data_IF_910697506043
#
_entry.id   IF_910697506043
#
_cell.length_a   1.000
_cell.length_b   1.000
_cell.length_c   1.000
_cell.angle_alpha   90.00
_cell.angle_beta   90.00
_cell.angle_gamma   90.00
#
_symmetry.space_group_name_H-M   'P 1'
#
loop_
_entity.id
_entity.type
_entity.pdbx_description
1 polymer ?
#
# COMPACT_ATOMS: atom_id res chain seq x y z
N UNK A 1 -26.54 57.52 20.19
CA UNK A 1 -25.01 57.57 20.13
C UNK A 1 -24.51 56.63 18.45
N UNK A 2 -24.72 57.36 17.58
CA UNK A 2 -23.07 57.80 17.19
C UNK A 2 -21.67 56.71 17.78
N UNK A 3 -21.12 56.50 17.01
CA UNK A 3 -20.57 57.07 15.04
C UNK A 3 -19.06 56.38 15.26
N UNK A 4 -18.52 56.00 13.83
CA UNK A 4 -17.58 55.43 13.49
C UNK A 4 -16.96 54.66 13.17
N UNK A 5 -17.22 53.85 11.91
CA UNK A 5 -16.40 54.33 10.74
C UNK A 5 -15.06 54.86 10.11
N UNK A 6 -14.39 54.04 10.09
CA UNK A 6 -12.69 54.13 10.16
C UNK A 6 -12.26 53.02 9.02
N UNK A 7 -12.73 52.92 7.76
CA UNK A 7 -11.76 53.36 6.26
C UNK A 7 -10.34 53.31 6.65
N UNK A 8 -9.99 52.53 6.06
CA UNK A 8 -8.21 51.87 4.93
C UNK A 8 -7.37 53.03 4.66
N UNK A 9 -6.26 52.68 5.33
CA UNK A 9 -5.25 52.55 4.09
C UNK A 9 -4.55 51.23 3.69
N UNK A 10 -4.47 50.66 2.42
CA UNK A 10 -3.73 51.08 1.21
C UNK A 10 -2.14 50.88 1.93
N UNK A 11 -2.13 49.41 1.78
CA UNK A 11 -0.46 48.43 1.50
C UNK A 11 -1.00 47.59 0.27
N UNK A 12 -1.04 48.89 -1.21
CA UNK A 12 -0.13 48.15 -1.81
C UNK A 12 1.41 47.33 -1.61
N UNK A 13 1.76 46.40 -1.18
CA UNK A 13 3.10 46.28 -1.12
C UNK A 13 2.97 44.85 -1.67
N UNK A 14 4.13 45.62 -3.19
CA UNK A 14 4.57 45.23 -3.87
C UNK A 14 4.78 43.33 -3.70
N UNK A 15 4.28 42.94 -4.64
CA UNK A 15 5.07 41.23 -4.91
C UNK A 15 6.25 41.91 -5.19
N UNK A 16 7.27 42.28 -5.04
CA UNK A 16 8.55 41.86 -5.18
C UNK A 16 8.65 40.16 -5.71
N UNK A 17 8.26 40.35 -7.09
CA UNK A 17 8.84 39.00 -8.23
C UNK A 17 10.14 39.60 -8.04
N UNK A 18 10.99 39.12 -7.37
CA UNK A 18 12.46 38.55 -6.75
C UNK A 18 12.27 37.89 -8.33
N UNK A 19 12.52 38.29 -9.42
CA UNK A 19 13.70 37.72 -10.49
C UNK A 19 14.63 37.13 -9.83
N UNK A 20 14.57 36.44 -9.96
CA UNK A 20 16.24 35.21 -9.44
C UNK A 20 16.04 34.95 -10.79
N UNK A 21 17.18 36.06 -11.35
CA UNK A 21 17.93 36.10 -12.98
C UNK A 21 19.05 34.95 -12.37
N UNK A 22 18.52 33.20 -12.47
CA UNK A 22 19.62 31.94 -12.48
C UNK A 22 20.23 32.54 -14.11
N UNK A 23 21.56 32.94 -13.73
CA UNK A 23 22.37 32.76 -14.63
C UNK A 23 22.39 31.03 -15.42
N UNK A 24 22.27 31.31 -16.96
CA UNK A 24 22.06 29.83 -17.54
C UNK A 24 23.80 29.36 -17.92
N UNK A 25 23.47 28.70 -16.68
CA UNK A 25 24.94 27.92 -16.22
C UNK A 25 24.66 26.43 -16.92
N UNK A 26 24.39 26.36 -17.76
CA UNK A 26 25.06 24.95 -18.85
C UNK A 26 23.84 23.72 -18.33
N UNK A 27 22.43 23.58 -18.91
CA UNK A 27 21.54 22.77 -18.52
C UNK A 27 21.75 21.39 -18.43
N UNK A 28 22.95 21.19 -18.76
CA UNK A 28 23.40 19.57 -18.68
C UNK A 28 23.91 18.91 -17.11
N UNK A 29 24.61 20.23 -16.87
CA UNK A 29 25.18 19.68 -15.34
C UNK A 29 24.24 20.36 -14.33
N UNK A 30 23.18 20.99 -14.18
CA UNK A 30 22.64 21.39 -13.30
C UNK A 30 21.07 19.57 -13.06
N UNK A 31 21.00 19.50 -14.60
CA UNK A 31 20.29 18.01 -14.62
C UNK A 31 20.94 17.00 -14.27
N UNK A 32 22.20 16.98 -14.24
CA UNK A 32 23.27 15.58 -13.65
C UNK A 32 22.89 15.77 -12.28
N UNK A 33 23.20 16.84 -11.80
CA UNK A 33 23.37 16.82 -10.49
C UNK A 33 21.73 16.77 -9.84
N UNK A 34 21.02 17.42 -10.03
CA UNK A 34 19.56 17.02 -9.86
C UNK A 34 19.15 15.38 -9.53
N UNK A 35 19.58 14.56 -11.19
CA UNK A 35 19.05 13.77 -10.95
C UNK A 35 19.82 12.98 -10.33
N UNK A 36 20.91 12.76 -9.84
CA UNK A 36 22.23 12.41 -8.74
C UNK A 36 21.25 12.50 -6.78
N UNK A 37 20.79 13.68 -6.98
CA UNK A 37 19.99 13.80 -5.66
C UNK A 37 18.92 13.40 -5.47
N UNK A 38 18.31 13.04 -6.91
CA UNK A 38 16.57 12.49 -6.75
C UNK A 38 17.72 10.73 -6.39
N UNK A 39 17.61 10.09 -6.87
CA UNK A 39 18.81 9.09 -6.94
C UNK A 39 18.90 8.93 -5.13
N UNK A 40 19.71 9.76 -4.66
CA UNK A 40 19.94 9.24 -3.19
C UNK A 40 19.03 9.46 -2.40
N UNK A 41 17.86 10.30 -2.58
CA UNK A 41 16.84 10.20 -1.81
C UNK A 41 16.05 9.05 -2.20
N UNK A 42 16.09 8.78 -3.19
CA UNK A 42 14.63 7.68 -3.42
C UNK A 42 15.62 6.33 -2.39
N UNK A 43 17.29 6.43 -3.07
CA UNK A 43 17.32 4.95 -2.31
C UNK A 43 17.44 5.56 -0.24
N UNK A 44 17.76 6.49 0.31
CA UNK A 44 17.52 6.60 1.14
C UNK A 44 16.08 6.08 2.14
N UNK A 45 15.32 6.85 1.12
CA UNK A 45 13.33 6.52 1.36
C UNK A 45 13.11 4.86 1.40
N UNK A 46 14.13 3.80 0.74
CA UNK A 46 13.31 2.28 0.62
C UNK A 46 13.77 1.66 2.20
N UNK A 47 14.48 2.17 2.85
CA UNK A 47 14.41 1.07 4.26
C UNK A 47 13.04 1.77 4.87
N UNK A 48 12.94 3.07 4.79
CA UNK A 48 11.52 3.46 5.63
C UNK A 48 10.00 2.55 4.81
N UNK A 49 10.14 2.42 3.94
CA UNK A 49 8.96 1.85 3.18
C UNK A 49 9.20 -0.02 3.45
N UNK A 50 10.15 -0.52 4.04
CA UNK A 50 10.24 -1.96 4.00
C UNK A 50 9.74 -2.12 5.99
N UNK A 51 10.43 -1.21 6.82
CA UNK A 51 9.98 -0.85 7.85
C UNK A 51 8.27 -0.67 8.17
N UNK A 52 7.53 0.09 7.11
CA UNK A 52 6.35 0.07 7.55
C UNK A 52 5.77 -1.27 6.67
N UNK A 53 6.00 -1.82 5.56
CA UNK A 53 5.55 -3.38 4.98
C UNK A 53 5.92 -4.47 6.58
N UNK A 54 6.66 -4.33 7.26
CA UNK A 54 6.91 -5.31 8.56
C UNK A 54 6.46 -4.89 9.63
N UNK A 55 6.14 -3.72 9.41
CA UNK A 55 4.51 -3.03 10.37
C UNK A 55 3.51 -4.00 10.13
N UNK A 56 2.86 -3.90 9.20
CA UNK A 56 1.80 -4.61 8.38
C UNK A 56 1.86 -6.25 8.48
N UNK A 57 2.91 -6.66 8.36
CA UNK A 57 3.19 -8.52 8.89
C UNK A 57 3.21 -8.61 10.45
N UNK A 58 3.86 -8.07 11.19
CA UNK A 58 3.71 -7.95 12.80
C UNK A 58 2.82 -7.53 12.90
N UNK A 59 1.68 -7.02 12.58
CA UNK A 59 0.19 -6.37 13.31
C UNK A 59 -0.70 -7.66 12.34
N UNK A 60 -0.12 -7.73 11.56
CA UNK A 60 -1.05 -9.72 11.02
C UNK A 60 -0.01 -10.89 12.27
N UNK A 61 0.90 -10.59 12.61
CA UNK A 61 1.45 -12.04 13.74
C UNK A 61 0.58 -12.25 14.98
N UNK A 62 0.49 -10.90 15.10
CA UNK A 62 0.29 -10.32 16.36
C UNK A 62 -1.06 -10.45 16.51
N UNK A 63 -2.01 -10.31 16.07
CA UNK A 63 -3.60 -10.01 15.88
C UNK A 63 -3.70 -11.27 15.95
N UNK A 64 -5.02 -11.56 16.92
CA UNK A 64 -5.82 -12.87 17.34
C UNK A 64 -6.91 -12.41 16.08
N UNK A 65 -7.18 -13.82 15.17
CA UNK A 65 -8.10 -14.18 14.17
C UNK A 65 -9.41 -13.27 14.46
N UNK A 66 -10.00 -13.51 13.34
CA UNK A 66 -11.72 -13.31 13.99
C UNK A 66 -12.36 -14.99 14.33
N UNK A 67 -13.28 -14.58 15.63
CA UNK A 67 -13.60 -15.55 15.74
C UNK A 67 -15.00 -16.11 14.63
N UNK A 68 -14.85 -16.87 14.66
CA UNK A 68 -16.26 -17.61 13.83
C UNK A 68 -16.87 -18.33 14.63
N UNK A 69 -18.16 -17.77 14.53
CA UNK A 69 -19.67 -18.54 14.67
C UNK A 69 -20.33 -19.44 13.76
N UNK A 70 -19.96 -20.75 14.72
CA UNK A 70 -20.01 -22.33 14.07
C UNK A 70 -21.48 -22.17 13.73
N UNK A 71 -22.18 -21.72 14.69
CA UNK A 71 -24.15 -21.87 14.34
C UNK A 71 -24.43 -21.41 13.15
N UNK A 72 -23.70 -20.24 12.93
CA UNK A 72 -24.12 -18.98 12.25
C UNK A 72 -23.52 -19.63 10.68
N UNK A 73 -22.19 -20.11 10.84
CA UNK A 73 -21.89 -20.44 9.35
C UNK A 73 -22.58 -22.11 8.95
N UNK A 74 -22.98 -22.73 9.76
CA UNK A 74 -23.57 -23.56 10.14
C UNK A 74 -25.43 -23.54 8.67
N UNK A 75 -25.90 -22.55 9.92
CA UNK A 75 -27.11 -21.62 8.83
C UNK A 75 -26.96 -21.30 7.77
N UNK A 76 -25.91 -20.85 7.20
CA UNK A 76 -25.40 -20.45 5.89
C UNK A 76 -25.18 -21.45 4.92
N UNK A 77 -25.50 -22.58 5.11
CA UNK A 77 -25.04 -23.91 4.79
C UNK A 77 -23.71 -23.83 3.94
N UNK A 78 -22.69 -23.28 5.13
CA UNK A 78 -21.17 -22.92 4.98
C UNK A 78 -20.23 -24.12 4.65
N UNK A 79 -19.59 -24.55 3.53
CA UNK A 79 -18.60 -25.60 3.47
C UNK A 79 -17.64 -25.49 4.00
N UNK A 80 -16.80 -26.22 4.48
CA UNK A 80 -15.14 -26.16 4.90
C UNK A 80 -14.32 -25.35 3.43
N UNK A 81 -14.39 -25.83 2.94
CA UNK A 81 -13.63 -25.31 1.64
C UNK A 81 -14.47 -23.51 1.18
N UNK A 82 -15.48 -23.39 1.79
CA UNK A 82 -15.91 -21.91 1.41
C UNK A 82 -15.66 -21.46 2.53
N UNK A 83 -15.47 -21.75 3.08
CA UNK A 83 -14.53 -20.90 4.71
C UNK A 83 -13.61 -20.03 4.60
N UNK A 84 -12.65 -21.46 4.16
CA UNK A 84 -10.95 -21.60 3.53
C UNK A 84 -10.66 -20.45 2.43
N UNK A 85 -11.59 -20.11 1.54
CA UNK A 85 -11.16 -19.59 0.29
C UNK A 85 -11.36 -18.26 0.98
N UNK A 86 -12.83 -17.78 1.46
CA UNK A 86 -12.76 -16.19 2.09
C UNK A 86 -12.13 -16.04 3.16
N UNK A 87 -11.22 -16.85 4.26
CA UNK A 87 -10.71 -16.69 4.81
C UNK A 87 -8.98 -15.89 4.54
N UNK A 88 -8.74 -17.06 3.66
CA UNK A 88 -7.79 -16.84 2.47
C UNK A 88 -8.09 -15.63 1.47
N UNK A 89 -9.14 -15.49 1.11
CA UNK A 89 -8.88 -14.29 0.16
C UNK A 89 -9.15 -12.76 1.24
N UNK A 90 -9.89 -12.43 2.48
CA UNK A 90 -9.96 -11.31 3.25
C UNK A 90 -8.44 -11.01 3.73
N UNK A 91 -7.89 -12.04 4.14
CA UNK A 91 -6.63 -12.27 4.90
C UNK A 91 -5.80 -12.00 3.72
N UNK A 92 -5.52 -12.24 2.49
CA UNK A 92 -4.76 -11.05 1.02
C UNK A 92 -5.40 -9.85 0.97
N UNK A 93 -6.68 -9.38 1.47
CA UNK A 93 -7.45 -8.25 0.84
C UNK A 93 -6.84 -7.18 2.06
N UNK A 94 -6.78 -7.72 3.22
CA UNK A 94 -6.45 -6.73 4.49
C UNK A 94 -4.80 -6.42 4.33
N UNK A 95 -3.93 -7.60 4.20
CA UNK A 95 -2.40 -7.41 4.01
C UNK A 95 -2.65 -6.73 2.97
N UNK A 96 -3.27 -6.72 1.67
CA UNK A 96 -2.87 -5.67 0.79
C UNK A 96 -3.87 -4.45 0.53
N UNK A 97 -4.76 -4.31 1.79
CA UNK A 97 -5.01 -2.65 1.85
C UNK A 97 -4.45 -2.15 2.83
N UNK A 98 -3.13 -3.09 3.70
CA UNK A 98 -2.51 -1.98 4.88
C UNK A 98 -1.00 -1.97 3.80
N UNK A 99 -0.65 -2.69 3.31
CA UNK A 99 0.68 -2.30 2.41
C UNK A 99 0.63 -1.65 0.96
N UNK A 100 -0.42 -1.08 0.53
CA UNK A 100 -1.04 -0.45 -0.97
C UNK A 100 0.40 0.82 -1.07
N UNK A 101 0.04 1.40 0.00
CA UNK A 101 0.30 3.18 0.00
C UNK A 101 2.12 2.82 -0.17
N UNK A 102 2.45 1.77 0.41
CA UNK A 102 3.84 1.75 0.25
C UNK A 102 4.30 1.00 -0.80
N UNK A 103 3.85 -0.25 -1.13
CA UNK A 103 3.51 -0.60 -2.69
C UNK A 103 3.96 -0.24 -3.84
N UNK A 104 2.56 0.74 -3.79
CA UNK A 104 2.80 2.21 -5.16
C UNK A 104 3.84 3.09 -5.08
N UNK A 105 4.13 3.73 -3.51
CA UNK A 105 5.61 4.51 -3.46
C UNK A 105 6.52 3.94 -4.22
N UNK A 106 6.75 2.67 -3.77
CA UNK A 106 8.18 1.78 -3.87
C UNK A 106 7.70 1.32 -5.03
N UNK A 107 6.95 0.70 -5.95
CA UNK A 107 6.46 0.88 -7.35
C UNK A 107 7.54 2.11 -8.53
N UNK A 108 6.61 3.61 -7.75
CA UNK A 108 7.14 4.66 -8.63
C UNK A 108 8.58 5.15 -8.61
N UNK A 109 9.20 4.75 -6.81
CA UNK A 109 10.60 5.31 -6.92
C UNK A 109 11.70 3.92 -7.48
N UNK A 110 10.67 2.69 -8.41
CA UNK A 110 11.73 2.05 -8.72
C UNK A 110 11.33 2.40 -9.84
N UNK A 111 10.10 2.95 -11.13
CA UNK A 111 9.88 3.27 -12.07
C UNK A 111 11.07 4.65 -12.57
N UNK A 112 10.86 5.44 -11.57
CA UNK A 112 11.78 6.53 -11.66
C UNK A 112 13.01 6.46 -11.69
N UNK A 113 13.58 5.48 -10.75
CA UNK A 113 15.32 5.50 -10.98
C UNK A 113 15.43 4.59 -12.30
N UNK A 114 14.71 3.69 -12.46
CA UNK A 114 15.08 2.78 -13.78
C UNK A 114 15.12 4.17 -14.76
N UNK A 115 14.43 4.76 -14.63
CA UNK A 115 14.28 6.23 -15.89
C UNK A 115 15.70 6.78 -15.98
N UNK A 116 16.04 7.13 -14.66
CA UNK A 116 17.16 8.15 -14.41
C UNK A 116 18.58 7.21 -14.69
N UNK A 117 18.46 6.10 -14.71
CA UNK A 117 19.12 5.10 -14.81
C UNK A 117 19.76 4.91 -16.54
N UNK A 118 18.82 4.75 -17.01
CA UNK A 118 18.29 4.14 -18.74
C UNK A 118 18.91 5.37 -19.36
N UNK A 119 18.72 6.65 -19.17
CA UNK A 119 19.13 8.09 -19.21
C UNK A 119 20.78 8.66 -19.39
N UNK A 120 21.04 7.60 -18.04
CA UNK A 120 22.91 7.64 -18.20
C UNK A 120 23.55 6.43 -18.77
N UNK A 121 23.08 5.94 -19.44
CA UNK A 121 23.32 4.18 -19.98
C UNK A 121 23.60 3.50 -18.92
N UNK A 122 23.41 3.53 -17.54
CA UNK A 122 23.45 2.58 -16.95
C UNK A 122 22.33 1.77 -16.80
N UNK A 123 21.18 0.77 -17.62
CA UNK A 123 20.48 -0.08 -17.67
C UNK A 123 21.25 -1.04 -17.51
N UNK A 124 21.80 -1.24 -16.01
CA UNK A 124 21.84 -2.50 -15.13
C UNK A 124 21.00 -3.28 -14.42
N UNK A 125 20.79 -4.53 -14.11
CA UNK A 125 20.21 -5.43 -13.81
C UNK A 125 19.29 -4.62 -12.22
N UNK A 126 18.58 -4.30 -11.94
CA UNK A 126 18.02 -4.12 -11.00
C UNK A 126 17.83 -4.60 -9.89
N UNK A 127 19.21 -4.36 -8.95
CA UNK A 127 19.12 -5.66 -7.87
C UNK A 127 17.86 -5.60 -6.76
N UNK A 128 17.01 -5.05 -7.18
CA UNK A 128 15.79 -4.72 -6.44
C UNK A 128 14.97 -6.12 -6.10
N UNK A 129 14.48 -6.86 -4.96
CA UNK A 129 13.75 -7.69 -4.64
C UNK A 129 12.52 -7.71 -5.74
N UNK A 130 12.47 -9.09 -6.59
CA UNK A 130 12.58 -9.11 -8.50
C UNK A 130 10.60 -8.57 -8.21
N UNK A 131 10.41 -7.78 -9.47
CA UNK A 131 9.00 -7.32 -10.07
C UNK A 131 8.20 -8.41 -10.18
N UNK A 132 9.08 -9.93 -9.81
CA UNK A 132 8.12 -10.53 -9.80
C UNK A 132 7.47 -11.01 -8.64
N UNK A 133 8.41 -10.69 -7.07
CA UNK A 133 7.20 -10.93 -5.75
C UNK A 133 5.92 -10.33 -5.84
N UNK A 134 6.03 -8.85 -6.48
CA UNK A 134 5.13 -7.68 -6.70
C UNK A 134 4.04 -8.44 -7.89
N UNK A 135 4.26 -8.70 -9.08
CA UNK A 135 3.63 -9.71 -9.57
C UNK A 135 2.95 -11.25 -9.36
N UNK A 136 3.44 -11.73 -8.50
CA UNK A 136 3.14 -13.12 -8.56
C UNK A 136 1.99 -12.82 -6.99
N UNK A 137 2.80 -11.96 -5.68
CA UNK A 137 1.39 -11.52 -4.67
C UNK A 137 -0.17 -10.58 -5.71
N UNK A 138 0.26 -10.00 -6.52
CA UNK A 138 -0.65 -9.65 -7.15
C UNK A 138 -1.70 -10.38 -8.03
N UNK A 139 -1.30 -11.83 -8.38
CA UNK A 139 -1.86 -12.34 -9.46
C UNK A 139 -2.53 -13.78 -8.21
N UNK A 140 -1.51 -14.00 -7.46
CA UNK A 140 -2.74 -14.52 -6.22
C UNK A 140 -3.66 -14.02 -5.48
N UNK A 141 -4.02 -12.52 -5.63
CA UNK A 141 -4.56 -12.02 -4.90
C UNK A 141 -5.62 -11.83 -5.96
N UNK A 142 -5.57 -11.24 -6.81
CA UNK A 142 -6.45 -11.65 -8.25
C UNK A 142 -7.21 -12.77 -8.34
N UNK A 143 -6.46 -13.68 -7.97
CA UNK A 143 -6.81 -15.71 -8.59
C UNK A 143 -8.11 -15.77 -7.25
N UNK A 144 -7.71 -15.03 -5.88
CA UNK A 144 -8.72 -15.68 -4.83
C UNK A 144 -10.15 -14.50 -4.57
N UNK A 145 -9.63 -13.31 -5.28
CA UNK A 145 -11.19 -12.45 -5.53
C UNK A 145 -12.00 -13.69 -6.60
N UNK A 146 -11.63 -13.91 -7.52
CA UNK A 146 -12.43 -14.67 -8.47
C UNK A 146 -12.94 -15.93 -7.68
N UNK A 147 -12.42 -16.49 -6.57
CA UNK A 147 -13.26 -17.65 -6.20
C UNK A 147 -13.70 -16.82 -4.93
N UNK A 148 -13.61 -15.90 -4.12
CA UNK A 148 -14.31 -15.80 -3.58
C UNK A 148 -15.59 -14.38 -3.91
N UNK A 149 -16.04 -14.07 -4.70
CA UNK A 149 -17.13 -13.69 -5.73
C UNK A 149 -18.33 -14.81 -6.19
N UNK A 150 -17.50 -15.78 -6.54
CA UNK A 150 -18.79 -17.20 -6.68
C UNK A 150 -19.00 -17.66 -5.23
N UNK A 151 -18.70 -17.29 -3.95
CA UNK A 151 -19.47 -17.52 -2.71
C UNK A 151 -20.56 -16.96 -2.41
N UNK A 152 -21.44 -17.94 -1.95
CA UNK A 152 -22.83 -17.22 -1.52
C UNK A 152 -23.06 -15.85 -0.70
N UNK A 153 -23.80 -14.86 -1.21
CA UNK A 153 -23.82 -13.38 -0.68
C UNK A 153 -24.06 -13.51 0.79
N UNK A 154 -24.50 -14.38 1.19
CA UNK A 154 -24.97 -14.31 3.00
C UNK A 154 -23.13 -14.71 3.47
N UNK A 155 -22.75 -15.67 3.08
CA UNK A 155 -21.49 -16.18 3.58
C UNK A 155 -20.63 -14.93 3.51
N UNK A 156 -20.57 -14.29 2.46
CA UNK A 156 -19.66 -12.95 2.14
C UNK A 156 -19.43 -11.85 3.05
N UNK A 157 -20.68 -11.77 3.50
CA UNK A 157 -21.03 -10.37 4.25
C UNK A 157 -20.81 -10.78 5.73
N UNK A 158 -21.12 -11.94 6.25
CA UNK A 158 -21.02 -12.19 7.41
C UNK A 158 -19.85 -12.35 7.79
N UNK A 159 -18.62 -13.41 6.68
CA UNK A 159 -16.99 -13.29 7.13
C UNK A 159 -16.75 -11.76 6.76
N UNK A 160 -17.01 -10.81 6.26
CA UNK A 160 -16.76 -9.37 5.90
C UNK A 160 -16.97 -8.51 7.08
N UNK A 161 -18.06 -8.59 7.56
CA UNK A 161 -18.02 -8.33 9.27
C UNK A 161 -17.44 -8.80 10.21
N UNK A 162 -17.23 -10.24 10.51
CA UNK A 162 -16.35 -10.56 11.32
C UNK A 162 -14.78 -10.18 11.25
N UNK A 163 -14.28 -10.19 10.01
CA UNK A 163 -12.94 -9.79 9.79
C UNK A 163 -12.70 -8.75 9.64
N UNK A 164 -13.90 -7.54 9.38
CA UNK A 164 -13.15 -6.41 8.94
C UNK A 164 -12.30 -6.12 8.37
N UNK A 165 -11.42 -4.92 8.06
CA UNK A 165 -10.02 -4.60 6.59
C UNK A 165 -9.16 -4.36 7.65
N UNK A 166 -8.59 -5.10 8.66
CA UNK A 166 -7.32 -5.60 9.45
C UNK A 166 -6.35 -6.75 9.27
N UNK A 167 -5.21 -6.65 8.97
CA UNK A 167 -4.31 -7.74 8.49
C UNK A 167 -4.56 -8.95 9.99
N UNK A 168 -5.15 -10.17 9.60
CA UNK A 168 -4.77 -11.13 10.97
C UNK A 168 -3.79 -12.32 10.33
N UNK A 169 -3.57 -13.50 11.44
CA UNK A 169 -2.77 -14.26 11.03
C UNK A 169 -3.93 -15.25 11.02
N UNK A 170 -3.51 -15.80 9.75
CA UNK A 170 -4.60 -16.59 8.88
C UNK A 170 -4.52 -17.88 9.39
N UNK A 171 -3.10 -18.57 10.02
CA UNK A 171 -2.91 -19.93 10.39
C UNK A 171 -3.83 -20.03 11.82
N UNK A 172 -3.44 -19.46 12.32
CA UNK A 172 -4.38 -19.24 13.92
C UNK A 172 -5.89 -19.07 13.72
N UNK A 173 -6.17 -18.27 12.73
CA UNK A 173 -8.00 -18.00 12.67
C UNK A 173 -8.11 -19.74 11.94
N UNK A 174 -7.26 -20.18 11.22
CA UNK A 174 -8.03 -21.62 11.07
C UNK A 174 -7.77 -22.76 12.01
N UNK A 175 -6.86 -22.11 12.57
CA UNK A 175 -6.45 -23.65 13.92
C UNK A 175 -7.97 -22.96 14.87
N UNK A 176 -8.05 -22.43 15.28
CA UNK A 176 -9.16 -21.72 16.46
C UNK A 176 -10.68 -22.10 15.86
N UNK A 177 -10.79 -21.92 14.27
CA UNK A 177 -11.99 -22.47 13.91
C UNK A 177 -12.26 -23.84 13.46
N UNK A 178 -10.95 -24.80 14.00
CA UNK A 178 -10.82 -26.50 14.14
C UNK A 178 -10.67 -26.84 12.53
N UNK A 179 -10.02 -25.85 11.63
CA UNK A 179 -9.34 -26.62 10.34
C UNK A 179 -8.32 -26.42 10.39
N UNK A 180 -7.23 -27.41 10.95
CA UNK A 180 -6.29 -28.01 10.99
C UNK A 180 -5.33 -27.80 9.77
N UNK A 181 -4.23 -27.46 9.85
CA UNK A 181 -3.69 -26.88 8.67
C UNK A 181 -3.36 -28.48 7.83
N UNK A 182 -3.28 -28.22 5.78
CA UNK A 182 -3.02 -29.28 5.67
C UNK A 182 -1.42 -29.25 5.80
N UNK A 183 -1.16 -30.69 6.28
CA UNK A 183 -0.03 -31.15 6.57
C UNK A 183 -0.21 -31.64 4.88
#
# INVERSE_FOLDING_TARGET
MANQSQRTPGRLMFFLLALIVVPAADGESNRSVLNRILEDRMTQSEPSLGEQIEACERIAADRQGPVLDAEKLSSLGAKRHQVVTALAYLHARNQYLCEREMQQEGALKRDVLAHLQAKRGKAGRSNYPTHERFLDEGYRYHRLAGKYRALPLGLRRHLEERVGNVPFNLPRTMENAGYAPLQ
#
